data_IF_161787946653
#
_entry.id   IF_161787946653
#
_cell.length_a   1.000
_cell.length_b   1.000
_cell.length_c   1.000
_cell.angle_alpha   90.00
_cell.angle_beta   90.00
_cell.angle_gamma   90.00
#
_symmetry.space_group_name_H-M   'P 1'
#
loop_
_entity.id
_entity.type
_entity.pdbx_description
1 polymer ?
#
# COMPACT_ATOMS: atom_id res chain seq x y z
N UNK A 1 -44.95 -5.87 19.97
CA UNK A 1 -45.20 -7.28 19.30
C UNK A 1 -44.79 -7.58 18.27
N UNK A 2 -44.49 -8.54 17.81
CA UNK A 2 -43.91 -9.88 16.75
C UNK A 2 -43.53 -9.09 15.59
N UNK A 3 -42.28 -9.47 14.67
CA UNK A 3 -41.64 -10.82 14.65
C UNK A 3 -40.45 -10.09 13.82
N UNK A 4 -38.83 -10.91 14.03
CA UNK A 4 -38.53 -12.08 14.53
C UNK A 4 -38.74 -13.02 13.27
N UNK A 5 -37.64 -12.82 12.61
CA UNK A 5 -37.09 -14.36 11.74
C UNK A 5 -35.75 -13.51 10.88
N UNK A 6 -34.65 -13.91 10.90
CA UNK A 6 -33.59 -15.23 11.27
C UNK A 6 -34.45 -16.27 10.10
N UNK A 7 -32.52 -16.21 9.17
CA UNK A 7 -32.57 -17.44 8.23
C UNK A 7 -30.92 -18.19 8.91
N UNK A 8 -30.06 -18.86 9.52
CA UNK A 8 -28.57 -18.72 9.28
C UNK A 8 -28.37 -20.16 8.87
N UNK A 9 -27.70 -20.95 7.39
CA UNK A 9 -27.49 -21.79 6.83
C UNK A 9 -25.99 -22.40 7.05
N UNK A 10 -25.83 -23.36 8.25
CA UNK A 10 -24.91 -24.28 8.54
C UNK A 10 -24.57 -25.34 7.61
N UNK A 11 -23.68 -25.28 7.29
CA UNK A 11 -23.27 -27.01 6.64
C UNK A 11 -21.99 -27.10 6.66
N UNK A 12 -21.86 -28.74 7.31
CA UNK A 12 -20.93 -29.51 7.78
C UNK A 12 -21.42 -30.55 7.26
N UNK A 13 -20.44 -31.36 6.62
CA UNK A 13 -20.14 -32.77 6.24
C UNK A 13 -19.12 -33.27 6.07
N UNK A 14 -18.23 -33.77 6.47
CA UNK A 14 -16.65 -34.49 6.23
C UNK A 14 -16.93 -35.74 5.59
N UNK A 15 -15.82 -35.60 5.04
CA UNK A 15 -15.05 -37.16 4.91
C UNK A 15 -13.79 -37.29 4.49
N UNK A 16 -12.51 -37.34 5.13
CA UNK A 16 -11.63 -38.20 4.64
C UNK A 16 -11.64 -39.85 3.80
N UNK A 17 -10.70 -40.04 3.25
CA UNK A 17 -10.00 -41.56 3.18
C UNK A 17 -8.52 -41.63 3.59
N UNK A 18 -7.83 -41.86 3.97
CA UNK A 18 -6.32 -41.89 4.41
C UNK A 18 -6.12 -43.16 3.98
N UNK A 19 -5.27 -43.16 2.96
CA UNK A 19 -4.58 -44.52 2.47
C UNK A 19 -2.69 -44.71 2.88
N UNK A 20 -2.49 -45.82 3.47
CA UNK A 20 -1.55 -45.87 4.12
C UNK A 20 -0.69 -47.17 3.21
N UNK A 21 0.06 -46.93 2.87
CA UNK A 21 1.25 -48.28 2.42
C UNK A 21 2.45 -48.24 3.14
N UNK A 22 2.95 -49.34 3.90
CA UNK A 22 4.41 -49.44 4.64
C UNK A 22 5.64 -49.92 4.00
N UNK A 23 6.35 -49.53 4.57
CA UNK A 23 7.99 -49.91 4.71
C UNK A 23 8.63 -50.91 3.78
N UNK A 24 9.69 -50.72 3.12
CA UNK A 24 11.11 -51.78 3.38
C UNK A 24 11.90 -51.09 3.71
N UNK A 25 12.64 -51.73 4.56
CA UNK A 25 14.37 -51.02 4.45
C UNK A 25 15.14 -52.28 4.07
N UNK A 26 16.72 -52.57 3.62
CA UNK A 26 17.82 -51.86 4.20
C UNK A 26 18.83 -52.24 3.33
N UNK A 27 20.22 -51.59 3.82
CA UNK A 27 21.03 -51.26 2.45
C UNK A 27 21.95 -52.99 1.92
N UNK A 28 23.29 -52.76 1.41
CA UNK A 28 24.97 -52.75 2.24
C UNK A 28 25.71 -51.64 1.39
N UNK A 29 26.88 -51.58 1.97
CA UNK A 29 27.90 -50.93 1.94
C UNK A 29 28.88 -50.82 0.58
N UNK A 30 29.49 -49.92 0.00
CA UNK A 30 30.63 -49.88 -0.74
C UNK A 30 31.15 -48.91 -0.93
N UNK A 31 33.21 -49.04 -0.28
CA UNK A 31 33.76 -48.09 -0.01
C UNK A 31 34.75 -47.45 -0.99
N UNK A 32 34.80 -45.91 -1.48
CA UNK A 32 35.76 -45.78 -1.99
C UNK A 32 36.02 -44.12 -0.97
N UNK A 33 37.75 -43.81 -1.03
CA UNK A 33 37.87 -42.42 -0.54
C UNK A 33 38.69 -41.95 -1.76
N UNK A 34 38.34 -40.22 -1.64
CA UNK A 34 39.35 -40.16 -2.90
C UNK A 34 39.40 -38.48 -2.41
N UNK A 35 40.29 -38.03 -1.79
CA UNK A 35 40.33 -36.60 -1.92
C UNK A 35 41.00 -35.70 -3.00
N UNK A 36 40.01 -35.06 -3.06
CA UNK A 36 40.07 -33.49 -3.82
C UNK A 36 39.61 -32.07 -3.58
N UNK A 37 40.82 -31.56 -3.16
CA UNK A 37 40.17 -30.22 -3.01
C UNK A 37 39.89 -29.23 -3.95
N UNK A 38 38.61 -29.17 -4.01
CA UNK A 38 37.85 -28.46 -4.35
C UNK A 38 38.14 -26.87 -4.30
N UNK A 39 39.09 -25.98 -4.74
CA UNK A 39 38.97 -24.51 -4.20
C UNK A 39 37.18 -23.88 -4.14
N UNK A 40 36.50 -22.94 -3.61
CA UNK A 40 35.88 -22.45 -4.28
C UNK A 40 35.86 -21.43 -4.95
N UNK A 41 35.54 -21.74 -5.93
CA UNK A 41 35.31 -21.39 -7.12
C UNK A 41 33.84 -20.67 -6.94
N UNK A 42 34.21 -18.79 -6.87
CA UNK A 42 33.30 -17.72 -6.64
C UNK A 42 31.55 -18.29 -7.51
N UNK A 43 30.82 -17.99 -6.06
CA UNK A 43 29.56 -17.86 -6.65
C UNK A 43 29.17 -17.26 -7.62
N UNK A 44 28.74 -17.61 -9.17
CA UNK A 44 28.43 -17.53 -10.17
C UNK A 44 27.17 -16.85 -9.59
N UNK A 45 26.67 -15.60 -9.04
CA UNK A 45 25.33 -15.18 -8.93
C UNK A 45 24.73 -15.60 -10.61
N UNK A 46 23.74 -16.36 -10.44
CA UNK A 46 22.66 -16.96 -11.76
C UNK A 46 21.84 -15.68 -11.80
N UNK A 47 22.20 -14.76 -13.09
CA UNK A 47 21.18 -13.85 -13.56
C UNK A 47 19.99 -14.49 -13.70
N UNK A 48 19.01 -14.19 -12.77
CA UNK A 48 17.87 -15.23 -13.07
C UNK A 48 16.77 -14.99 -13.99
N UNK A 49 16.73 -16.16 -14.61
CA UNK A 49 15.96 -15.82 -16.63
C UNK A 49 15.18 -14.87 -16.56
N UNK A 50 14.82 -14.20 -17.08
CA UNK A 50 14.19 -12.78 -17.41
C UNK A 50 12.32 -13.53 -17.91
N UNK A 51 11.96 -12.90 -16.99
CA UNK A 51 9.96 -13.13 -16.77
C UNK A 51 9.12 -12.84 -17.83
N UNK A 52 8.14 -12.96 -18.49
CA UNK A 52 6.84 -12.69 -19.10
C UNK A 52 6.00 -11.66 -18.16
N UNK A 53 5.54 -10.45 -18.36
CA UNK A 53 4.66 -9.73 -17.10
C UNK A 53 3.77 -10.83 -17.68
N UNK A 54 2.93 -10.66 -16.40
CA UNK A 54 1.52 -11.42 -16.22
C UNK A 54 0.12 -10.53 -16.67
N UNK A 55 -0.59 -11.27 -17.36
CA UNK A 55 -2.11 -10.60 -17.76
C UNK A 55 -2.72 -10.09 -16.52
N UNK A 56 -3.13 -8.89 -16.42
CA UNK A 56 -4.07 -8.52 -15.31
C UNK A 56 -5.61 -9.23 -15.45
N UNK A 57 -5.80 -10.03 -14.37
CA UNK A 57 -7.39 -9.98 -14.56
C UNK A 57 -8.39 -8.78 -14.45
N UNK A 58 -9.55 -9.39 -14.59
CA UNK A 58 -10.73 -8.56 -14.33
C UNK A 58 -10.74 -8.42 -13.02
N UNK A 59 -11.21 -7.58 -12.18
CA UNK A 59 -11.79 -7.23 -11.14
C UNK A 59 -12.55 -6.14 -10.45
N UNK A 60 -13.23 -6.66 -9.25
CA UNK A 60 -14.55 -5.46 -8.78
C UNK A 60 -14.10 -5.25 -7.32
N UNK A 61 -13.61 -3.15 -7.55
CA UNK A 61 -13.42 -2.72 -6.40
C UNK A 61 -14.15 -2.84 -5.15
N UNK A 62 -13.95 -3.47 -4.26
CA UNK A 62 -14.85 -3.29 -2.73
C UNK A 62 -14.99 -1.89 -2.36
N UNK A 63 -16.13 -1.58 -2.41
CA UNK A 63 -16.55 0.00 -2.15
C UNK A 63 -15.54 0.77 -0.83
N UNK A 64 -15.19 1.37 -0.79
CA UNK A 64 -14.86 2.65 0.68
C UNK A 64 -16.13 3.01 1.33
N UNK A 65 -16.31 2.94 2.73
CA UNK A 65 -16.76 3.07 3.37
C UNK A 65 -16.47 4.58 4.21
N UNK A 66 -15.01 4.45 4.60
CA UNK A 66 -14.24 5.79 5.44
C UNK A 66 -12.50 5.38 4.64
N UNK A 67 -11.84 6.06 4.40
CA UNK A 67 -10.63 6.22 4.31
C UNK A 67 -10.16 7.85 5.46
N UNK A 68 -9.23 7.74 5.54
CA UNK A 68 -8.53 8.96 6.30
C UNK A 68 -6.51 8.65 5.71
N UNK A 69 -5.88 9.86 5.46
CA UNK A 69 -5.10 9.85 4.45
C UNK A 69 -4.64 11.45 5.67
N UNK A 70 -2.96 11.07 5.80
CA UNK A 70 -2.16 12.29 6.28
C UNK A 70 -1.01 12.52 5.51
N UNK A 71 -1.07 13.69 4.93
CA UNK A 71 -0.23 14.63 3.77
C UNK A 71 0.62 15.87 4.69
N UNK A 72 1.35 16.28 4.04
CA UNK A 72 2.22 17.30 4.54
C UNK A 72 2.81 18.14 3.38
N UNK A 73 3.27 19.32 3.34
CA UNK A 73 3.14 19.97 2.36
C UNK A 73 4.49 19.65 0.94
N UNK A 74 4.67 18.39 1.69
CA UNK A 74 6.11 17.69 0.63
C UNK A 74 5.74 16.21 0.51
N UNK A 75 5.59 15.62 -0.58
CA UNK A 75 5.19 14.32 -0.85
C UNK A 75 3.66 14.13 -1.24
N UNK A 76 3.13 12.61 -1.20
CA UNK A 76 1.71 13.15 -1.61
C UNK A 76 1.21 11.94 -0.13
N UNK A 77 -0.13 12.81 0.32
CA UNK A 77 -0.56 11.92 1.41
C UNK A 77 -0.62 10.36 1.64
N UNK A 78 -0.24 9.95 2.87
CA UNK A 78 -0.47 8.62 3.01
C UNK A 78 -1.75 7.96 3.75
N UNK A 79 -1.96 6.86 3.44
CA UNK A 79 -2.82 5.86 4.21
C UNK A 79 -2.54 6.33 5.48
N UNK A 80 -3.53 5.95 6.15
CA UNK A 80 -3.21 6.07 7.97
C UNK A 80 -4.54 4.70 8.08
N UNK A 81 -5.92 4.93 7.57
CA UNK A 81 -6.58 4.46 7.72
C UNK A 81 -7.65 3.67 6.70
N UNK A 82 -8.02 2.40 6.24
CA UNK A 82 -9.81 2.91 5.24
C UNK A 82 -10.01 1.67 5.93
N UNK A 83 -11.39 1.44 5.63
CA UNK A 83 -12.42 0.68 6.07
C UNK A 83 -13.07 0.34 4.78
N UNK A 84 -13.46 -0.52 4.14
CA UNK A 84 -14.11 -1.01 2.89
C UNK A 84 -15.48 -1.60 3.52
N UNK A 85 -16.38 -2.08 2.29
CA UNK A 85 -17.93 -2.32 2.61
C UNK A 85 -17.37 -3.90 2.74
N UNK A 86 -16.48 -4.60 2.97
CA UNK A 86 -16.59 -6.21 2.77
C UNK A 86 -16.07 -6.28 4.23
N UNK A 87 -15.85 -5.24 4.56
CA UNK A 87 -15.19 -5.36 6.27
C UNK A 87 -13.86 -5.19 6.33
N UNK A 88 -12.89 -5.32 5.49
CA UNK A 88 -11.29 -5.51 5.88
C UNK A 88 -11.16 -3.71 6.42
N UNK A 89 -10.41 -3.08 7.28
CA UNK A 89 -9.76 -2.42 7.80
C UNK A 89 -8.41 -2.73 7.62
N UNK A 90 -7.33 -1.34 6.86
CA UNK A 90 -6.32 -1.65 6.59
C UNK A 90 -5.66 -0.30 6.85
N UNK A 91 -4.60 -0.50 7.76
CA UNK A 91 -4.05 1.04 8.11
C UNK A 91 -2.25 0.60 8.12
N UNK A 92 -1.44 1.77 8.24
CA UNK A 92 0.23 1.97 7.91
C UNK A 92 0.57 1.44 9.48
N UNK A 93 1.03 0.70 9.66
CA UNK A 93 1.95 0.67 11.90
C UNK A 93 3.01 1.38 11.56
N UNK A 94 3.68 1.82 12.35
CA UNK A 94 5.21 2.40 12.58
C UNK A 94 6.38 1.47 11.69
N UNK A 95 6.80 2.46 10.96
CA UNK A 95 7.50 1.68 9.57
C UNK A 95 7.37 1.66 8.57
N UNK A 96 6.04 2.47 7.70
CA UNK A 96 5.16 2.52 6.64
C UNK A 96 4.70 1.08 6.26
N UNK A 97 4.94 -0.13 6.73
CA UNK A 97 4.32 -1.38 6.57
C UNK A 97 2.41 -1.21 7.00
N UNK A 98 1.78 -1.72 5.67
CA UNK A 98 0.46 -1.67 5.99
C UNK A 98 -0.21 -3.35 6.76
N UNK A 99 -1.00 -2.96 7.07
CA UNK A 99 -1.75 -4.35 7.81
C UNK A 99 -3.12 -4.66 7.59
N UNK A 100 -3.85 -5.41 7.43
CA UNK A 100 -4.90 -5.70 7.44
C UNK A 100 -5.52 -6.26 8.76
N UNK A 101 -6.72 -6.04 8.70
CA UNK A 101 -7.68 -6.71 9.98
C UNK A 101 -8.89 -6.70 9.30
N UNK A 102 -9.95 -7.86 9.27
CA UNK A 102 -11.62 -7.80 9.40
C UNK A 102 -12.13 -7.60 10.52
N UNK A 103 -13.20 -6.40 10.20
CA UNK A 103 -14.35 -6.14 11.48
C UNK A 103 -15.09 -7.44 11.12
N UNK A 104 -16.47 -7.36 12.21
CA UNK A 104 -17.61 -8.14 11.97
C UNK A 104 -18.48 -6.65 11.40
N UNK A 105 -19.69 -7.30 10.75
CA UNK A 105 -20.69 -6.22 10.19
C UNK A 105 -21.15 -4.65 11.24
N UNK A 106 -21.12 -5.20 12.41
CA UNK A 106 -21.60 -4.17 13.78
C UNK A 106 -20.36 -3.74 14.15
N UNK A 107 -19.22 -3.88 13.86
CA UNK A 107 -17.63 -3.30 14.38
C UNK A 107 -17.71 -2.24 13.17
N UNK A 108 -18.10 -2.98 11.35
CA UNK A 108 -17.76 -2.01 10.62
C UNK A 108 -18.80 -0.43 10.66
N UNK A 109 -20.48 -1.08 11.17
CA UNK A 109 -20.89 -0.34 11.39
C UNK A 109 -20.85 0.90 12.53
N UNK A 110 -20.22 0.52 13.77
CA UNK A 110 -19.19 1.08 14.95
C UNK A 110 -18.67 2.59 14.10
N UNK A 111 -17.21 1.96 13.40
CA UNK A 111 -16.58 2.94 12.78
C UNK A 111 -16.94 3.64 11.89
N UNK A 112 -18.26 3.63 10.87
CA UNK A 112 -18.31 4.57 10.10
C UNK A 112 -19.49 5.39 11.13
N UNK A 113 -20.18 4.79 11.59
CA UNK A 113 -20.81 5.84 12.99
C UNK A 113 -19.76 6.83 13.25
N UNK A 114 -19.03 6.87 14.01
CA UNK A 114 -17.72 7.98 14.34
C UNK A 114 -17.65 8.86 13.61
N UNK A 115 -17.59 8.49 12.11
CA UNK A 115 -17.71 9.54 11.14
C UNK A 115 -19.09 10.20 10.67
N UNK A 116 -19.65 9.70 10.20
CA UNK A 116 -21.24 10.13 10.63
C UNK A 116 -21.68 11.29 11.42
N UNK A 117 -21.28 10.92 13.44
CA UNK A 117 -21.74 11.24 14.38
C UNK A 117 -20.80 12.88 14.33
N UNK A 118 -19.85 12.71 13.52
CA UNK A 118 -18.83 14.58 13.35
C UNK A 118 -20.34 15.39 12.90
N UNK A 119 -21.42 15.21 12.04
CA UNK A 119 -22.03 15.94 11.47
C UNK A 119 -21.44 16.51 9.99
N UNK A 120 -20.24 16.36 9.60
CA UNK A 120 -19.51 17.04 8.51
C UNK A 120 -19.12 16.51 7.02
N UNK A 121 -19.62 14.94 6.85
CA UNK A 121 -19.69 14.71 5.96
C UNK A 121 -20.96 14.32 5.25
N UNK A 122 -21.70 15.39 4.83
CA UNK A 122 -22.84 16.28 4.01
C UNK A 122 -22.43 15.86 2.58
N UNK A 123 -21.46 17.29 2.70
CA UNK A 123 -20.90 17.46 1.80
C UNK A 123 -19.04 17.66 1.71
N UNK A 124 -18.58 18.12 0.44
CA UNK A 124 -17.18 18.59 0.41
C UNK A 124 -16.89 19.42 1.03
N UNK A 125 -15.66 19.50 1.82
CA UNK A 125 -15.65 20.77 2.79
C UNK A 125 -14.18 21.05 3.18
N UNK A 126 -12.91 22.25 3.33
CA UNK A 126 -11.95 22.38 3.67
C UNK A 126 -11.70 23.22 4.94
N UNK A 127 -11.59 22.61 6.15
CA UNK A 127 -10.77 23.44 7.34
C UNK A 127 -9.83 23.52 8.04
N UNK A 128 -9.38 24.57 6.83
CA UNK A 128 -8.00 25.11 7.30
C UNK A 128 -7.80 26.05 8.56
N UNK A 129 -6.67 26.58 8.33
CA UNK A 129 -6.23 27.84 9.85
C UNK A 129 -6.26 28.84 9.50
N UNK A 130 -7.61 29.50 10.15
CA UNK A 130 -7.97 30.76 9.83
C UNK A 130 -7.03 32.06 11.12
N UNK A 131 -6.23 32.91 10.73
CA UNK A 131 -5.31 33.65 11.59
C UNK A 131 -6.41 34.44 12.50
N UNK A 132 -6.09 34.83 13.62
CA UNK A 132 -7.01 36.24 14.51
C UNK A 132 -6.41 37.24 13.92
N UNK A 133 -7.46 38.10 14.09
CA UNK A 133 -7.26 39.41 13.71
C UNK A 133 -6.30 40.18 14.07
N UNK A 134 -5.65 40.70 13.29
CA UNK A 134 -3.95 41.14 13.72
C UNK A 134 -3.27 40.80 14.07
N UNK A 135 -2.69 39.35 13.60
CA UNK A 135 -1.91 38.64 13.75
C UNK A 135 -1.37 38.05 12.82
N UNK A 136 0.13 37.70 12.31
CA UNK A 136 0.71 37.61 11.04
C UNK A 136 1.29 36.13 11.29
N UNK A 137 0.59 35.06 11.33
CA UNK A 137 1.30 34.07 11.74
C UNK A 137 2.22 33.40 10.38
N UNK A 138 3.34 32.88 11.35
CA UNK A 138 4.76 32.49 10.30
C UNK A 138 4.28 31.61 9.36
N UNK A 139 5.17 31.60 8.14
CA UNK A 139 4.92 31.02 6.85
C UNK A 139 5.17 29.81 6.94
N UNK A 140 4.89 28.74 7.67
CA UNK A 140 5.62 27.00 7.41
C UNK A 140 4.77 26.31 6.79
N UNK A 141 5.48 24.72 6.71
CA UNK A 141 4.67 23.70 6.79
C UNK A 141 3.61 23.21 7.25
N UNK A 142 1.97 22.87 6.72
CA UNK A 142 1.31 22.31 7.16
C UNK A 142 1.28 20.61 7.38
N UNK A 143 0.44 20.03 8.78
CA UNK A 143 0.20 18.67 8.26
C UNK A 143 -1.79 18.45 7.93
N UNK A 144 -1.68 18.21 6.53
CA UNK A 144 -3.36 18.07 6.62
C UNK A 144 -3.74 16.91 6.48
N UNK A 145 -5.06 16.31 7.27
CA UNK A 145 -5.98 15.55 7.23
C UNK A 145 -6.81 15.20 6.47
N UNK A 146 -7.48 14.37 5.50
CA UNK A 146 -8.19 14.11 4.48
C UNK A 146 -8.93 12.87 4.92
N UNK A 147 -10.34 13.05 4.48
CA UNK A 147 -10.93 11.73 5.14
C UNK A 147 -11.58 12.00 3.43
N UNK A 148 -12.51 10.65 3.31
CA UNK A 148 -13.00 10.56 3.13
C UNK A 148 -14.42 9.73 2.75
N UNK A 149 -15.65 9.87 3.10
CA UNK A 149 -16.62 8.76 3.97
C UNK A 149 -17.62 8.74 2.57
N UNK A 150 -18.42 7.50 2.43
CA UNK A 150 -19.45 7.21 1.70
C UNK A 150 -20.43 7.59 2.13
N UNK A 151 -21.48 8.67 1.03
CA UNK A 151 -22.69 9.08 1.67
C UNK A 151 -23.48 8.82 0.41
N UNK A 152 -24.16 7.69 1.12
CA UNK A 152 -25.31 7.43 -0.37
C UNK A 152 -24.66 6.46 -1.91
N UNK A 153 -24.67 7.42 -2.77
CA UNK A 153 -24.36 7.12 -3.94
C UNK A 153 -22.82 7.69 -4.25
N UNK A 154 -22.88 8.66 -3.17
CA UNK A 154 -21.22 9.21 -3.82
C UNK A 154 -20.38 9.23 -2.70
N UNK A 155 -18.99 9.17 -2.74
CA UNK A 155 -17.82 9.74 -1.38
C UNK A 155 -17.87 11.11 -1.57
N UNK A 156 -17.83 11.68 -0.28
CA UNK A 156 -17.56 12.74 0.70
C UNK A 156 -16.07 13.34 1.13
N UNK A 157 -15.50 14.17 0.31
CA UNK A 157 -14.22 14.63 0.85
C UNK A 157 -14.17 15.55 1.98
N UNK A 158 -13.61 15.48 3.02
CA UNK A 158 -13.17 16.59 4.12
C UNK A 158 -11.72 16.40 4.09
N UNK A 159 -11.18 17.51 3.96
CA UNK A 159 -9.38 17.85 4.48
C UNK A 159 -9.68 18.84 5.86
N UNK A 160 -8.65 19.19 6.64
CA UNK A 160 -8.47 19.98 7.93
C UNK A 160 -7.01 19.79 8.36
N UNK A 161 -6.34 20.73 8.20
CA UNK A 161 -5.51 20.88 9.63
C UNK A 161 -5.74 20.81 11.21
N UNK A 162 -4.84 19.67 11.58
CA UNK A 162 -5.78 19.17 12.47
C UNK A 162 -5.12 20.37 13.78
N UNK A 163 -5.52 20.07 15.00
CA UNK A 163 -5.70 20.92 16.34
C UNK A 163 -4.03 20.31 17.03
N UNK A 164 -3.93 21.29 17.79
CA UNK A 164 -2.13 20.77 18.62
C UNK A 164 -1.20 20.63 17.62
N UNK A 165 -1.16 21.43 16.49
CA UNK A 165 0.05 22.31 15.79
C UNK A 165 0.63 23.46 16.20
N UNK A 166 1.87 23.66 15.43
CA UNK A 166 2.66 24.87 16.11
C UNK A 166 1.74 26.06 16.17
N UNK A 167 2.32 26.86 16.69
CA UNK A 167 1.54 28.50 16.31
C UNK A 167 0.01 28.53 16.60
N UNK A 168 -0.69 27.55 16.55
CA UNK A 168 -2.11 27.30 16.94
C UNK A 168 -2.48 28.22 17.61
N UNK A 169 -2.28 29.16 18.59
CA UNK A 169 -2.78 29.75 19.29
C UNK A 169 -2.50 31.15 18.86
N UNK A 170 -2.28 31.20 17.48
CA UNK A 170 -2.32 32.56 16.50
C UNK A 170 -3.61 32.72 15.57
N UNK A 171 -4.05 31.36 15.85
CA UNK A 171 -5.18 30.94 14.66
C UNK A 171 -6.53 30.49 15.66
N UNK A 172 -7.55 30.82 14.92
CA UNK A 172 -9.00 31.04 15.49
C UNK A 172 -9.03 29.17 16.15
N UNK A 173 -10.33 29.05 16.48
CA UNK A 173 -10.57 27.89 17.44
C UNK A 173 -11.71 27.27 16.40
N UNK A 174 -11.39 26.16 15.93
CA UNK A 174 -13.11 25.78 15.25
C UNK A 174 -13.34 24.17 15.83
N UNK A 175 -14.41 24.33 15.76
CA UNK A 175 -15.41 22.87 16.78
C UNK A 175 -15.05 21.89 15.50
N UNK A 176 -15.16 22.16 14.37
CA UNK A 176 -14.59 20.94 13.42
C UNK A 176 -13.19 20.95 13.21
N UNK A 177 -12.15 21.57 13.52
CA UNK A 177 -11.00 21.04 13.60
C UNK A 177 -10.59 20.68 14.86
N UNK A 178 -11.36 20.37 15.57
CA UNK A 178 -11.25 19.53 17.05
C UNK A 178 -11.80 18.23 16.82
N UNK A 179 -13.28 18.05 16.03
CA UNK A 179 -13.74 17.05 15.92
C UNK A 179 -13.63 15.97 14.98
N UNK A 180 -12.21 16.43 14.04
CA UNK A 180 -11.78 15.60 13.07
C UNK A 180 -10.25 15.21 13.20
N UNK A 181 -9.78 16.09 14.23
CA UNK A 181 -8.43 16.04 14.74
C UNK A 181 -8.84 14.39 15.88
N UNK A 182 -9.58 14.42 16.70
CA UNK A 182 -10.54 13.63 17.60
C UNK A 182 -10.45 12.21 16.61
N UNK A 183 -11.26 12.40 15.50
CA UNK A 183 -11.82 11.78 14.80
C UNK A 183 -10.23 10.65 14.29
N UNK A 184 -9.26 11.47 13.40
CA UNK A 184 -8.25 10.42 13.44
C UNK A 184 -7.12 9.95 14.31
N UNK A 185 -6.95 10.53 15.67
CA UNK A 185 -6.68 9.40 16.63
C UNK A 185 -7.42 8.88 16.69
N UNK A 186 -9.22 8.32 16.47
CA UNK A 186 -9.59 6.91 16.81
C UNK A 186 -9.44 6.43 15.82
N UNK A 187 -8.82 6.38 14.89
CA UNK A 187 -8.79 5.75 13.80
C UNK A 187 -7.40 5.41 13.59
N UNK A 188 -6.15 6.43 14.34
CA UNK A 188 -5.08 5.63 14.27
C UNK A 188 -4.78 4.94 15.47
N UNK A 189 -5.38 4.92 16.87
CA UNK A 189 -5.87 4.08 17.91
C UNK A 189 -6.67 3.36 17.77
N UNK A 190 -6.67 2.13 17.67
CA UNK A 190 -8.04 1.26 17.50
C UNK A 190 -8.09 0.35 18.73
N UNK A 191 -7.26 0.47 19.76
CA UNK A 191 -7.35 0.00 20.76
C UNK A 191 -8.62 -0.34 21.61
N UNK A 192 -9.53 1.04 21.41
CA UNK A 192 -10.69 1.20 21.87
C UNK A 192 -12.29 -0.09 21.35
N UNK A 193 -11.44 -0.70 20.03
CA UNK A 193 -12.43 -1.34 19.49
C UNK A 193 -12.51 -2.75 19.88
N UNK A 194 -13.55 -3.25 20.82
CA UNK A 194 -13.80 -4.45 21.45
C UNK A 194 -13.14 -5.41 20.44
N UNK A 195 -13.03 -6.57 21.05
CA UNK A 195 -11.80 -8.14 20.56
C UNK A 195 -13.21 -8.87 19.74
N UNK A 196 -14.85 -8.46 20.50
CA UNK A 196 -16.01 -8.98 19.87
C UNK A 196 -16.37 -8.29 18.24
N UNK A 197 -15.96 -7.16 18.03
CA UNK A 197 -16.33 -6.61 17.13
C UNK A 197 -15.08 -7.02 15.61
N UNK A 198 -14.16 -7.41 15.97
CA UNK A 198 -13.53 -7.99 15.16
C UNK A 198 -13.52 -9.52 14.42
N UNK A 199 -13.52 -9.79 13.45
CA UNK A 199 -13.87 -11.03 12.83
C UNK A 199 -13.05 -11.57 12.90
N UNK A 200 -11.52 -11.52 12.15
CA UNK A 200 -10.33 -11.78 12.96
C UNK A 200 -9.44 -11.52 13.73
N UNK A 201 -9.07 -12.30 14.59
CA UNK A 201 -8.38 -12.42 15.92
C UNK A 201 -7.03 -11.66 15.90
N UNK A 202 -6.40 -11.05 15.13
CA UNK A 202 -5.20 -10.77 15.17
C UNK A 202 -5.04 -9.77 13.43
N UNK A 203 -4.60 -8.75 13.69
CA UNK A 203 -4.10 -8.13 12.40
C UNK A 203 -3.15 -8.76 11.83
N UNK A 204 -3.22 -9.21 9.87
CA UNK A 204 -1.86 -9.60 9.28
C UNK A 204 -1.11 -8.54 8.36
N UNK A 205 0.19 -8.88 7.91
CA UNK A 205 0.78 -8.03 6.40
C UNK A 205 -0.29 -8.37 5.18
N UNK A 206 -0.77 -6.70 5.10
CA UNK A 206 -1.90 -6.63 3.88
C UNK A 206 -1.82 -6.85 2.59
N UNK A 207 -1.87 -7.69 1.76
CA UNK A 207 -1.58 -8.81 0.40
C UNK A 207 -2.37 -7.95 -0.38
N UNK A 208 -1.84 -7.16 -1.33
CA UNK A 208 -2.76 -6.57 -2.69
C UNK A 208 -2.54 -7.78 -3.49
N UNK A 209 -3.87 -7.30 -4.53
CA UNK A 209 -4.21 -8.87 -5.66
C UNK A 209 -3.11 -7.97 -6.66
N UNK A 210 -2.67 -6.24 -6.67
CA UNK A 210 -2.05 -6.02 -7.67
C UNK A 210 -1.48 -4.58 -7.29
N UNK A 211 -0.78 -4.06 -7.90
CA UNK A 211 0.15 -2.97 -7.68
C UNK A 211 0.59 -2.25 -9.13
N UNK A 212 0.85 -0.65 -8.37
CA UNK A 212 0.65 0.23 -9.18
C UNK A 212 2.10 0.42 -9.44
N UNK A 213 2.83 0.20 -10.79
CA UNK A 213 4.03 0.39 -11.04
C UNK A 213 3.82 1.77 -11.92
N UNK A 214 5.00 2.97 -11.31
CA UNK A 214 5.35 4.15 -11.80
C UNK A 214 7.14 4.10 -12.17
N UNK A 215 7.54 4.52 -13.55
CA UNK A 215 8.50 4.36 -13.85
C UNK A 215 8.60 5.35 -14.84
N UNK A 216 9.53 5.94 -14.33
CA UNK A 216 10.39 7.36 -14.96
C UNK A 216 11.49 7.34 -15.37
N UNK A 217 11.81 7.59 -16.56
CA UNK A 217 13.22 7.60 -17.49
C UNK A 217 13.53 9.14 -17.27
N UNK A 218 15.07 9.25 -16.48
CA UNK A 218 15.93 10.51 -16.39
C UNK A 218 17.30 10.79 -17.43
N UNK A 219 16.84 10.80 -18.87
CA UNK A 219 17.94 10.72 -19.16
C UNK A 219 19.20 11.57 -18.88
N UNK A 220 20.00 11.93 -18.45
CA UNK A 220 21.44 12.97 -18.28
C UNK A 220 21.17 13.36 -17.20
N UNK A 221 19.92 12.67 -16.29
CA UNK A 221 20.53 12.75 -14.63
C UNK A 221 21.58 11.84 -14.16
N UNK A 222 22.39 12.38 -13.16
CA UNK A 222 23.59 12.36 -12.56
C UNK A 222 23.02 11.84 -11.77
N UNK A 223 23.52 10.23 -11.75
CA UNK A 223 23.27 9.27 -10.65
C UNK A 223 23.82 9.40 -9.50
N UNK A 224 23.17 10.09 -8.16
CA UNK A 224 23.58 10.25 -6.57
C UNK A 224 24.55 8.44 -6.11
N UNK A 225 25.85 8.66 -6.30
CA UNK A 225 26.43 7.62 -6.22
C UNK A 225 26.26 6.75 -7.55
N UNK A 226 26.65 5.42 -6.74
CA UNK A 226 26.51 4.12 -7.97
C UNK A 226 25.38 3.78 -7.98
N UNK A 227 24.20 3.42 -8.35
CA UNK A 227 22.99 2.90 -8.42
C UNK A 227 23.53 2.16 -8.90
N UNK A 228 22.36 0.75 -8.45
CA UNK A 228 22.33 -0.61 -9.46
C UNK A 228 22.05 -0.40 -10.93
N UNK A 229 22.74 -1.62 -11.55
CA UNK A 229 22.35 -1.33 -13.09
C UNK A 229 21.02 -1.36 -13.74
N UNK A 230 20.62 -1.27 -14.55
CA UNK A 230 18.90 -1.14 -14.91
C UNK A 230 18.81 -2.29 -15.07
N UNK A 231 19.80 -2.70 -15.98
CA UNK A 231 19.45 -4.25 -16.95
C UNK A 231 20.01 -5.58 -16.58
N UNK A 232 20.72 -5.33 -15.48
CA UNK A 232 21.14 -6.81 -14.07
C UNK A 232 19.82 -6.45 -12.97
N UNK A 233 19.04 -5.13 -13.21
CA UNK A 233 18.27 -5.68 -11.75
C UNK A 233 16.45 -5.56 -12.13
N UNK A 234 16.50 -5.36 -13.34
CA UNK A 234 14.86 -5.65 -14.45
C UNK A 234 14.93 -6.95 -14.79
N UNK A 235 14.05 -7.66 -13.69
CA UNK A 235 13.63 -9.41 -13.90
C UNK A 235 12.55 -9.51 -15.18
N UNK A 236 12.05 -8.64 -16.24
CA UNK A 236 11.32 -8.87 -17.08
C UNK A 236 11.96 -8.86 -18.52
N UNK A 237 11.12 -9.52 -19.40
CA UNK A 237 11.63 -9.46 -20.98
C UNK A 237 11.20 -8.36 -21.57
N UNK A 238 10.41 -7.73 -21.13
CA UNK A 238 9.62 -6.49 -21.56
C UNK A 238 10.71 -5.40 -21.15
N UNK A 239 11.09 -4.12 -22.07
CA UNK A 239 12.17 -3.42 -21.55
C UNK A 239 11.60 -2.05 -20.81
N UNK A 240 12.03 -1.79 -19.87
CA UNK A 240 12.03 -0.70 -18.90
C UNK A 240 11.20 0.84 -19.53
N UNK A 241 11.72 0.77 -20.51
CA UNK A 241 11.30 1.98 -21.43
C UNK A 241 9.72 1.98 -22.77
N UNK A 242 9.29 0.55 -22.44
CA UNK A 242 8.28 0.00 -23.03
C UNK A 242 7.26 -0.24 -21.67
N UNK A 243 7.37 -0.31 -20.55
CA UNK A 243 6.27 -1.21 -19.74
C UNK A 243 5.55 0.10 -19.38
N UNK A 244 4.32 -1.09 -19.36
CA UNK A 244 2.74 0.24 -19.03
C UNK A 244 2.53 1.08 -20.20
N UNK A 245 1.78 1.97 -19.81
CA UNK A 245 1.23 3.25 -20.86
C UNK A 245 1.69 4.52 -19.90
N UNK A 246 1.50 5.53 -21.43
CA UNK A 246 2.43 6.71 -20.87
C UNK A 246 0.73 7.76 -19.84
N UNK A 247 1.88 8.37 -18.68
CA UNK A 247 0.28 9.11 -17.56
C UNK A 247 0.08 10.31 -18.61
N UNK A 248 -0.50 10.93 -18.55
CA UNK A 248 -1.33 11.98 -18.54
C UNK A 248 0.16 13.58 -18.23
N UNK A 249 1.04 13.02 -17.52
CA UNK A 249 1.89 14.25 -17.33
C UNK A 249 1.95 14.03 -15.28
N UNK A 250 3.18 13.74 -14.97
CA UNK A 250 3.49 13.95 -13.90
C UNK A 250 3.34 15.39 -13.54
N UNK A 251 4.15 15.62 -11.95
CA UNK A 251 4.74 17.30 -11.84
C UNK A 251 5.87 17.45 -12.83
N UNK A 252 5.94 18.57 -13.10
CA UNK A 252 6.99 19.90 -14.05
C UNK A 252 7.07 18.82 -15.05
N UNK A 253 5.64 18.21 -15.93
CA UNK A 253 5.80 17.58 -16.96
C UNK A 253 6.10 16.16 -17.42
N UNK A 254 6.82 15.81 -16.28
CA UNK A 254 8.03 14.42 -16.15
C UNK A 254 6.68 13.41 -16.82
N UNK A 255 7.52 12.71 -17.75
CA UNK A 255 6.95 11.33 -18.69
C UNK A 255 7.06 10.67 -17.88
N UNK A 256 6.26 10.25 -17.43
CA UNK A 256 5.92 8.70 -15.71
C UNK A 256 5.46 7.61 -17.12
N UNK A 257 5.26 6.90 -17.12
CA UNK A 257 4.88 5.20 -16.99
C UNK A 257 4.33 5.27 -15.85
N UNK A 258 2.82 4.38 -16.17
CA UNK A 258 2.52 3.18 -15.39
C UNK A 258 1.80 2.34 -15.74
N UNK A 259 2.45 1.24 -14.90
CA UNK A 259 1.60 -0.12 -15.50
C UNK A 259 1.34 -0.76 -14.39
N UNK A 260 0.06 -1.89 -14.04
CA UNK A 260 -0.43 -2.64 -13.40
C UNK A 260 0.16 -3.94 -13.54
N UNK A 261 0.59 -4.10 -12.38
CA UNK A 261 1.37 -5.80 -11.89
C UNK A 261 0.13 -6.41 -10.64
N UNK A 262 0.47 -7.96 -11.23
CA UNK A 262 -0.32 -8.68 -10.23
C UNK A 262 0.81 -8.89 -9.28
N UNK A 263 0.65 -9.37 -8.21
CA UNK A 263 1.67 -9.77 -6.55
C UNK A 263 2.31 -10.33 -7.14
N UNK A 264 2.34 -11.32 -8.14
CA UNK A 264 3.55 -12.29 -8.42
C UNK A 264 4.44 -11.86 -9.32
N UNK A 265 3.94 -10.99 -10.03
CA UNK A 265 5.14 -9.83 -10.83
C UNK A 265 5.80 -9.16 -9.82
N UNK A 266 5.29 -7.95 -9.33
CA UNK A 266 5.17 -7.18 -8.36
C UNK A 266 6.38 -7.78 -7.34
N UNK A 267 6.33 -8.91 -6.66
CA UNK A 267 7.11 -9.43 -5.82
C UNK A 267 8.50 -9.92 -6.77
N UNK A 268 8.29 -10.29 -7.64
CA UNK A 268 9.61 -10.63 -8.90
C UNK A 268 10.11 -9.60 -9.10
N UNK A 269 9.71 -7.79 -9.33
CA UNK A 269 10.20 -7.08 -9.42
C UNK A 269 11.05 -6.52 -7.84
N UNK A 270 10.29 -6.43 -7.02
CA UNK A 270 10.40 -6.12 -5.27
C UNK A 270 11.84 -6.74 -5.19
N UNK A 271 11.93 -8.35 -5.57
CA UNK A 271 12.94 -9.34 -5.12
C UNK A 271 14.07 -9.20 -5.66
N UNK A 272 13.93 -8.49 -7.12
CA UNK A 272 15.16 -8.04 -8.21
C UNK A 272 15.48 -6.76 -7.56
N UNK A 273 15.09 -6.15 -7.47
CA UNK A 273 15.48 -4.94 -6.68
C UNK A 273 16.34 -4.95 -5.39
N UNK A 274 15.66 -5.64 -4.70
CA UNK A 274 16.69 -6.34 -3.25
C UNK A 274 17.76 -6.95 -3.53
N UNK A 275 18.02 -7.43 -4.40
CA UNK A 275 19.24 -8.50 -4.30
C UNK A 275 19.89 -8.10 -5.35
N UNK A 276 19.64 -6.58 -6.16
CA UNK A 276 20.37 -5.55 -6.81
C UNK A 276 20.75 -4.67 -5.72
N UNK A 277 21.14 -4.66 -4.34
CA UNK A 277 20.54 -3.58 -3.21
C UNK A 277 20.18 -1.94 -3.66
N UNK A 278 19.07 -2.06 -5.06
CA UNK A 278 18.31 -0.76 -5.00
C UNK A 278 17.31 -0.94 -3.71
N UNK A 279 17.01 -1.73 -3.11
CA UNK A 279 15.95 -0.96 -1.87
C UNK A 279 16.64 -2.48 -0.70
N UNK A 280 16.50 -2.05 0.17
CA UNK A 280 16.54 -2.82 1.91
C UNK A 280 15.85 -4.47 1.24
N UNK A 281 14.69 -4.02 1.52
CA UNK A 281 13.80 -5.76 1.33
C UNK A 281 11.85 -5.67 0.11
N UNK A 282 11.45 -6.13 -0.05
CA UNK A 282 10.20 -6.12 -0.25
C UNK A 282 8.81 -6.78 0.22
N UNK A 283 8.07 -6.84 0.21
CA UNK A 283 7.34 -7.72 0.99
C UNK A 283 5.92 -7.73 0.97
N UNK A 284 5.11 -8.25 1.43
CA UNK A 284 3.71 -8.04 1.63
C UNK A 284 3.92 -7.29 3.09
N UNK A 285 2.70 -6.18 2.97
CA UNK A 285 2.60 -4.99 3.67
C UNK A 285 3.66 -3.73 3.35
N UNK A 286 4.76 -3.94 2.53
CA UNK A 286 5.27 -2.83 1.96
C UNK A 286 4.21 -1.56 1.55
N UNK A 287 4.05 -0.74 1.82
CA UNK A 287 3.32 0.78 1.34
C UNK A 287 3.65 1.16 0.23
N UNK A 288 5.05 1.13 -0.24
CA UNK A 288 5.59 1.68 -0.74
C UNK A 288 7.28 1.05 -1.33
N UNK A 289 7.66 0.94 -2.52
CA UNK A 289 9.04 0.59 -2.72
C UNK A 289 9.46 1.91 -4.20
N UNK A 290 10.29 2.29 -3.73
CA UNK A 290 11.21 3.53 -4.83
C UNK A 290 12.68 3.06 -4.61
N UNK A 291 13.39 2.85 -5.86
CA UNK A 291 14.64 3.19 -6.43
C UNK A 291 15.39 3.88 -7.29
N UNK A 292 16.12 3.95 -7.56
CA UNK A 292 17.15 4.76 -8.60
C UNK A 292 18.03 3.76 -9.29
N UNK A 293 17.81 3.53 -10.36
CA UNK A 293 18.96 2.62 -11.23
C UNK A 293 19.47 3.40 -12.45
N UNK A 294 20.83 2.75 -12.55
CA UNK A 294 21.37 3.25 -13.91
C UNK A 294 21.19 2.50 -14.84
N UNK A 295 21.74 3.29 -16.03
CA UNK A 295 21.80 2.96 -17.17
C UNK A 295 23.45 2.22 -17.65
N UNK A 296 23.74 1.38 -18.08
CA UNK A 296 24.80 0.30 -18.41
C UNK A 296 26.06 1.33 -19.69
N UNK A 297 24.94 1.80 -20.38
CA UNK A 297 25.40 2.07 -21.56
C UNK A 297 25.31 4.26 -21.49
N UNK A 298 24.46 4.76 -20.65
CA UNK A 298 24.60 6.44 -20.75
C UNK A 298 24.83 6.95 -19.79
N UNK A 299 24.07 8.49 -19.66
CA UNK A 299 24.30 9.20 -18.79
C UNK A 299 23.07 9.34 -17.96
N UNK A 300 22.01 8.13 -17.62
CA UNK A 300 20.66 8.74 -17.17
C UNK A 300 20.16 7.94 -15.81
N UNK A 301 19.42 7.77 -15.44
CA UNK A 301 18.87 6.96 -14.60
C UNK A 301 17.26 6.79 -15.21
N UNK A 302 16.78 5.33 -14.03
CA UNK A 302 15.39 5.48 -14.02
C UNK A 302 15.05 5.54 -12.37
N UNK A 303 14.00 6.10 -12.08
CA UNK A 303 13.23 6.20 -11.08
C UNK A 303 12.21 5.06 -11.02
N UNK A 304 12.03 4.25 -10.40
CA UNK A 304 10.62 3.17 -9.90
C UNK A 304 10.17 3.43 -8.65
N UNK A 305 8.39 3.62 -9.01
CA UNK A 305 7.79 3.51 -7.59
C UNK A 305 6.91 2.22 -7.54
N UNK A 306 7.08 1.53 -6.60
CA UNK A 306 6.43 0.47 -7.10
C UNK A 306 4.92 0.75 -5.80
N UNK A 307 3.87 0.50 -5.68
CA UNK A 307 2.97 0.82 -4.57
C UNK A 307 1.78 -0.35 -4.67
N UNK A 308 1.42 -0.87 -3.63
CA UNK A 308 0.21 -2.07 -3.31
C UNK A 308 -0.99 -0.98 -4.05
N UNK A 309 -2.27 -1.67 -4.92
CA UNK A 309 -3.11 -1.09 -4.92
C UNK A 309 -4.29 -1.53 -3.57
N UNK A 310 -5.30 -0.36 -2.75
CA UNK A 310 -6.24 -0.57 -2.02
C UNK A 310 -7.19 -1.66 -2.48
N UNK A 311 -7.85 -2.27 -1.66
CA UNK A 311 -9.09 -2.82 -2.60
C UNK A 311 -10.15 -1.91 -2.88
N UNK A 312 -10.22 -1.17 -2.85
CA UNK A 312 -11.15 0.16 -3.42
C UNK A 312 -10.66 0.86 -4.64
N UNK A 313 -9.57 0.93 -5.11
CA UNK A 313 -8.82 1.34 -6.40
C UNK A 313 -9.23 -0.05 -7.01
N UNK A 314 -9.41 1.02 -8.48
CA UNK A 314 -9.53 0.55 -9.77
C UNK A 314 -7.54 -0.18 -9.99
N UNK A 315 -8.01 -1.21 -10.64
CA UNK A 315 -7.12 -2.03 -11.57
C UNK A 315 -5.99 -1.20 -12.79
N UNK A 316 -6.08 0.48 -12.55
CA UNK A 316 -5.48 0.70 -14.17
C UNK A 316 -4.76 2.09 -13.82
N UNK A 317 -3.87 2.86 -14.58
CA UNK A 317 -3.49 3.85 -14.50
C UNK A 317 -4.01 4.80 -14.90
N UNK A 318 -5.56 5.18 -15.64
CA UNK A 318 -6.13 6.04 -16.12
C UNK A 318 -6.56 6.87 -15.36
N UNK A 319 -5.94 8.06 -14.74
CA UNK A 319 -6.03 9.35 -13.51
C UNK A 319 -5.13 9.10 -12.47
N UNK A 320 -4.14 8.20 -12.76
CA UNK A 320 -2.83 7.65 -11.47
C UNK A 320 -2.47 9.11 -11.58
N UNK A 321 -1.95 9.80 -10.39
CA UNK A 321 -0.94 10.85 -10.69
C UNK A 321 0.14 9.84 -9.68
N UNK A 322 1.13 10.39 -10.59
CA UNK A 322 2.53 9.81 -10.38
C UNK A 322 3.12 10.73 -9.21
N UNK A 323 3.78 10.13 -8.08
CA UNK A 323 4.41 10.63 -6.92
C UNK A 323 5.23 11.34 -7.56
N UNK A 324 5.27 12.60 -6.04
CA UNK A 324 6.93 13.74 -6.61
C UNK A 324 7.96 13.39 -6.75
#
# INVERSE_FOLDING_TARGET
MRWLALALAVSLVACEPRVIVPRTASPPSGTAAQSGAASPSASAQATPAKVALSPVPSFTPAARLVSYERGGDIGQPSLRFLLTGDGRVITEETGGDLVQRKLTPSGAATMVLQAIQTGLFERDADFGRAPLPGTTPPAHGTTVLIFVVANGTRDVRVSVVPTGQPDDELYQKSAERDKLTALARGYEDLSWVPTSQWADSRAQPYQPSFHRLFVLPQPNAAPSGSPPDVDAVWPFLVPVESVGELTAGGAGGAAWRCAILVDDDARTLGDSLARGGAIARYGWGSAIATAILSWRGGTGTVRLQLTPLLPHEAATCAGATPPL
#
